data_IF_043810326910
#
_entry.id   IF_043810326910
#
_cell.length_a   1.000
_cell.length_b   1.000
_cell.length_c   1.000
_cell.angle_alpha   90.00
_cell.angle_beta   90.00
_cell.angle_gamma   90.00
#
_symmetry.space_group_name_H-M   'P 1'
#
loop_
_entity.id
_entity.type
_entity.pdbx_description
1 polymer ?
#
# COMPACT_ATOMS: atom_id res chain seq x y z
N UNK A 1 -25.17 14.29 -33.58
CA UNK A 1 -24.70 15.77 -32.75
C UNK A 1 -25.45 16.20 -32.05
N UNK A 2 -26.43 15.86 -31.96
CA UNK A 2 -27.75 16.04 -30.90
C UNK A 2 -27.51 15.29 -29.40
N UNK A 3 -26.96 14.42 -29.50
CA UNK A 3 -26.79 12.98 -28.54
C UNK A 3 -25.19 13.64 -27.99
N UNK A 4 -24.51 14.09 -28.54
CA UNK A 4 -23.33 14.73 -28.25
C UNK A 4 -23.33 16.15 -27.24
N UNK A 5 -24.18 16.80 -27.46
CA UNK A 5 -24.72 18.09 -26.70
C UNK A 5 -25.21 17.94 -25.67
N UNK A 6 -26.40 16.70 -25.54
CA UNK A 6 -26.30 16.58 -24.35
C UNK A 6 -25.73 16.03 -23.34
N UNK A 7 -24.87 15.29 -23.81
CA UNK A 7 -23.76 14.83 -22.83
C UNK A 7 -22.79 16.13 -22.74
N UNK A 8 -22.42 16.50 -23.30
CA UNK A 8 -21.94 17.51 -22.96
C UNK A 8 -22.68 18.58 -21.50
N UNK A 9 -23.81 19.00 -22.26
CA UNK A 9 -24.66 19.20 -21.17
C UNK A 9 -24.82 19.24 -19.74
N UNK A 10 -24.73 17.71 -19.93
CA UNK A 10 -25.10 16.81 -18.38
C UNK A 10 -23.61 17.19 -17.56
N UNK A 11 -22.33 17.05 -18.42
CA UNK A 11 -20.86 17.03 -17.66
C UNK A 11 -20.69 18.39 -17.54
N UNK A 12 -21.58 19.06 -17.49
CA UNK A 12 -21.48 21.14 -17.20
C UNK A 12 -22.48 21.20 -16.12
N UNK A 13 -23.64 20.44 -16.44
CA UNK A 13 -24.71 20.35 -15.20
C UNK A 13 -24.46 19.85 -14.11
N UNK A 14 -23.58 18.45 -13.73
CA UNK A 14 -22.87 18.11 -12.51
C UNK A 14 -21.68 18.73 -11.96
N UNK A 15 -21.40 19.38 -12.92
CA UNK A 15 -20.21 19.43 -12.16
C UNK A 15 -20.49 20.12 -10.52
N UNK A 16 -20.41 20.39 -9.01
CA UNK A 16 -21.16 20.98 -8.37
C UNK A 16 -21.06 22.48 -8.24
N UNK A 17 -21.84 23.54 -7.64
CA UNK A 17 -21.48 24.92 -7.73
C UNK A 17 -20.64 25.29 -6.87
N UNK A 18 -20.13 24.45 -6.13
CA UNK A 18 -19.09 24.70 -5.05
C UNK A 18 -17.81 23.91 -5.54
N UNK A 19 -17.80 23.48 -6.49
CA UNK A 19 -16.15 22.54 -6.66
C UNK A 19 -14.68 23.50 -7.03
N UNK A 20 -13.68 23.85 -6.82
CA UNK A 20 -13.09 23.91 -6.63
C UNK A 20 -12.13 24.16 -8.19
N UNK A 21 -12.43 24.94 -9.73
CA UNK A 21 -12.16 25.35 -10.73
C UNK A 21 -10.44 25.57 -10.74
N UNK A 22 -9.81 24.21 -10.70
CA UNK A 22 -8.31 23.52 -11.12
C UNK A 22 -8.16 23.32 -11.92
N UNK A 23 -7.65 24.87 -12.92
CA UNK A 23 -7.80 24.81 -14.45
C UNK A 23 -6.41 24.14 -14.59
N UNK A 24 -5.30 23.53 -13.62
CA UNK A 24 -4.22 23.16 -14.00
C UNK A 24 -4.59 21.24 -13.63
N UNK A 25 -3.87 20.34 -14.39
CA UNK A 25 -4.51 19.35 -14.10
C UNK A 25 -3.00 18.40 -13.30
N UNK A 26 -1.94 19.02 -13.68
CA UNK A 26 -0.16 18.61 -13.56
C UNK A 26 -0.45 17.24 -13.84
N UNK A 27 -1.18 16.64 -14.54
CA UNK A 27 -1.21 15.08 -15.41
C UNK A 27 -1.22 14.11 -14.52
N UNK A 28 -1.40 14.50 -12.97
CA UNK A 28 -1.37 13.45 -11.73
C UNK A 28 -1.68 12.29 -11.51
N UNK A 29 -2.62 11.95 -12.27
CA UNK A 29 -3.03 10.41 -12.53
C UNK A 29 -1.91 9.64 -13.62
N UNK A 30 -1.44 10.36 -14.56
CA UNK A 30 -0.57 9.46 -15.73
C UNK A 30 0.95 9.63 -15.15
N UNK A 31 1.63 10.86 -14.34
CA UNK A 31 2.37 10.72 -13.57
C UNK A 31 2.27 9.41 -12.38
N UNK A 32 0.93 9.09 -11.67
CA UNK A 32 1.07 7.78 -11.20
C UNK A 32 1.40 6.78 -11.51
N UNK A 33 0.57 6.68 -12.76
CA UNK A 33 0.89 5.48 -13.25
C UNK A 33 2.21 5.19 -14.16
N UNK A 34 3.13 6.31 -14.40
CA UNK A 34 4.39 6.04 -14.54
C UNK A 34 5.40 5.82 -13.71
N UNK A 35 4.76 6.20 -12.69
CA UNK A 35 5.71 5.70 -11.62
C UNK A 35 5.34 4.17 -11.29
N UNK A 36 4.51 3.97 -11.32
CA UNK A 36 3.91 2.72 -10.81
C UNK A 36 4.39 1.61 -11.99
N UNK A 37 4.88 2.21 -13.44
CA UNK A 37 5.84 1.34 -14.34
C UNK A 37 7.04 1.28 -13.70
N UNK A 38 7.88 2.71 -13.38
CA UNK A 38 9.01 2.51 -12.88
C UNK A 38 8.92 1.50 -11.62
N UNK A 39 8.35 1.76 -10.90
CA UNK A 39 8.16 0.82 -9.61
C UNK A 39 8.41 -0.54 -9.88
N UNK A 40 7.42 -1.09 -10.88
CA UNK A 40 7.34 -2.18 -11.56
C UNK A 40 8.65 -2.77 -11.74
N UNK A 41 9.29 -2.20 -12.92
CA UNK A 41 10.50 -2.51 -13.53
C UNK A 41 11.92 -2.18 -13.05
N UNK A 42 11.96 -2.07 -11.90
CA UNK A 42 12.85 -1.68 -11.02
C UNK A 42 12.63 -2.79 -9.88
N UNK A 43 11.84 -2.83 -9.18
CA UNK A 43 11.45 -3.72 -8.23
C UNK A 43 11.40 -5.46 -8.92
N UNK A 44 10.97 -5.58 -10.51
CA UNK A 44 12.04 -6.89 -10.67
C UNK A 44 13.41 -7.17 -11.08
N UNK A 45 14.22 -6.39 -10.95
CA UNK A 45 15.16 -5.96 -11.45
C UNK A 45 15.92 -6.44 -9.77
N UNK A 46 15.25 -5.90 -8.90
CA UNK A 46 15.62 -5.83 -7.65
C UNK A 46 15.43 -7.69 -7.21
N UNK A 47 14.45 -7.95 -7.38
CA UNK A 47 13.91 -9.24 -7.10
C UNK A 47 15.57 -10.70 -7.46
N UNK A 48 15.93 -10.22 -8.36
CA UNK A 48 17.18 -10.88 -8.64
C UNK A 48 18.23 -11.28 -7.83
N UNK A 49 18.21 -9.77 -7.13
CA UNK A 49 19.62 -9.68 -5.98
C UNK A 49 19.41 -10.10 -4.20
N UNK A 50 17.88 -9.86 -4.22
CA UNK A 50 17.54 -9.54 -2.70
C UNK A 50 17.22 -11.32 -2.31
N UNK A 51 17.32 -11.48 -1.26
CA UNK A 51 17.11 -13.24 -0.85
C UNK A 51 16.53 -13.15 0.32
N UNK A 52 15.21 -13.14 0.56
CA UNK A 52 14.50 -12.95 1.40
C UNK A 52 14.42 -14.22 2.84
N UNK A 53 15.66 -13.81 3.98
CA UNK A 53 16.15 -14.45 4.75
C UNK A 53 17.06 -13.38 5.47
N UNK A 54 16.60 -13.86 6.66
CA UNK A 54 17.20 -13.10 8.05
C UNK A 54 18.25 -13.06 7.92
N UNK A 55 19.50 -14.12 7.64
CA UNK A 55 20.80 -13.70 7.42
C UNK A 55 21.56 -13.27 6.51
N UNK A 56 20.52 -12.75 5.10
CA UNK A 56 21.16 -11.96 4.03
C UNK A 56 20.28 -10.46 3.97
N UNK A 57 19.06 -10.62 4.08
CA UNK A 57 18.48 -9.59 3.94
C UNK A 57 19.24 -8.16 4.30
N UNK A 58 19.61 -8.02 5.23
CA UNK A 58 20.35 -6.76 5.40
C UNK A 58 21.42 -6.43 4.68
N UNK A 59 22.56 -7.64 4.10
CA UNK A 59 23.98 -7.65 3.54
C UNK A 59 23.28 -7.37 2.41
N UNK A 60 22.75 -8.16 1.70
CA UNK A 60 22.05 -7.96 0.38
C UNK A 60 21.36 -6.32 -0.50
N UNK A 61 20.66 -5.62 0.77
CA UNK A 61 20.88 -3.97 0.99
C UNK A 61 22.24 -3.60 0.86
N UNK A 62 22.99 -3.59 1.58
CA UNK A 62 24.32 -3.06 1.65
C UNK A 62 25.12 -3.41 0.39
N UNK A 63 25.09 -4.51 0.03
CA UNK A 63 25.52 -4.93 -1.03
C UNK A 63 24.86 -4.54 -2.42
N UNK A 64 23.49 -4.07 -2.53
CA UNK A 64 23.23 -3.44 -3.79
C UNK A 64 23.42 -1.61 -3.34
N UNK A 65 23.38 -0.75 -2.43
CA UNK A 65 23.99 -0.19 -2.51
C UNK A 65 25.19 0.63 -2.60
N UNK A 66 26.61 -0.33 -2.23
CA UNK A 66 27.59 0.04 -2.15
C UNK A 66 28.67 -0.90 -3.23
N UNK A 67 28.45 -2.06 -3.66
CA UNK A 67 29.17 -2.79 -4.78
C UNK A 67 28.27 -2.86 -6.33
N UNK A 68 27.38 -3.04 -6.04
CA UNK A 68 26.86 -3.68 -7.22
C UNK A 68 26.28 -1.68 -8.12
N UNK A 69 26.72 -1.89 -9.51
CA UNK A 69 26.43 -0.95 -10.12
C UNK A 69 24.72 -0.30 -10.73
N UNK A 70 24.24 -1.27 -10.12
CA UNK A 70 22.93 -1.28 -10.03
C UNK A 70 22.64 -0.31 -8.66
N UNK A 71 23.27 0.09 -7.83
CA UNK A 71 23.19 0.70 -6.53
C UNK A 71 21.92 1.94 -7.22
N UNK A 72 22.23 2.53 -8.16
CA UNK A 72 21.25 3.46 -8.52
C UNK A 72 19.56 2.93 -8.57
N UNK A 73 19.70 1.65 -8.74
CA UNK A 73 18.43 0.92 -9.41
C UNK A 73 17.49 1.04 -7.85
N UNK A 74 18.48 0.83 -6.75
CA UNK A 74 17.45 0.70 -5.40
C UNK A 74 17.15 1.94 -5.09
N UNK A 75 18.13 3.18 -5.52
CA UNK A 75 17.39 4.49 -5.17
C UNK A 75 16.42 4.48 -5.82
N UNK A 76 16.40 4.25 -7.63
CA UNK A 76 15.29 4.75 -8.12
C UNK A 76 13.82 4.14 -7.82
N UNK A 77 14.04 3.21 -7.21
CA UNK A 77 12.83 2.44 -6.72
C UNK A 77 12.48 2.94 -5.29
N UNK A 78 13.53 3.54 -4.13
CA UNK A 78 12.97 4.03 -3.18
C UNK A 78 12.32 5.42 -3.37
N UNK A 79 12.89 6.06 -4.06
CA UNK A 79 12.34 7.49 -4.07
C UNK A 79 11.29 7.51 -5.06
N UNK A 80 11.20 6.44 -6.05
CA UNK A 80 9.77 6.74 -6.94
C UNK A 80 8.81 6.01 -5.85
N UNK A 81 9.08 5.55 -4.96
CA UNK A 81 8.29 4.72 -4.10
C UNK A 81 7.57 5.74 -3.09
N UNK A 82 8.30 6.71 -2.68
CA UNK A 82 8.08 8.35 -2.20
C UNK A 82 7.05 9.14 -2.65
N UNK A 83 8.16 9.25 -4.04
CA UNK A 83 7.25 9.78 -5.08
C UNK A 83 5.76 9.39 -5.49
N UNK A 84 5.39 8.27 -5.41
CA UNK A 84 4.26 7.45 -5.70
C UNK A 84 3.10 7.85 -5.11
N UNK A 85 3.38 7.67 -3.36
CA UNK A 85 3.00 7.85 -2.67
C UNK A 85 2.41 9.42 -2.17
N UNK A 86 3.12 10.46 -2.59
CA UNK A 86 3.01 11.65 -2.81
C UNK A 86 1.97 12.47 -3.92
N UNK A 87 2.40 11.57 -5.65
CA UNK A 87 1.60 11.48 -5.99
C UNK A 87 -0.04 11.25 -6.28
N UNK A 88 0.13 9.51 -5.73
CA UNK A 88 -1.31 9.14 -5.54
C UNK A 88 -2.23 10.10 -4.63
N UNK A 89 -1.55 10.87 -3.34
CA UNK A 89 -2.61 11.68 -2.29
C UNK A 89 -2.70 12.46 -2.98
N UNK A 90 -2.02 13.63 -4.02
CA UNK A 90 -2.11 14.94 -4.34
C UNK A 90 -2.81 14.33 -5.34
N UNK A 91 -3.54 13.58 -5.86
CA UNK A 91 -4.64 12.49 -7.30
C UNK A 91 -5.73 13.12 -6.46
N UNK A 92 -5.75 11.95 -5.93
CA UNK A 92 -6.78 11.44 -4.94
C UNK A 92 -7.59 12.67 -4.30
N UNK A 93 -6.56 13.97 -4.03
CA UNK A 93 -7.30 15.21 -2.64
C UNK A 93 -7.45 16.13 -3.94
N UNK A 94 -6.60 16.15 -5.29
CA UNK A 94 -7.68 16.93 -6.48
C UNK A 94 -8.82 16.29 -7.27
N UNK A 95 -9.31 15.08 -6.79
CA UNK A 95 -10.51 14.49 -7.35
C UNK A 95 -11.09 15.01 -6.02
N UNK A 96 -11.54 14.86 -5.05
CA UNK A 96 -12.36 15.23 -3.60
C UNK A 96 -12.56 16.80 -4.13
N UNK A 97 -11.38 17.56 -3.80
CA UNK A 97 -11.60 19.10 -4.47
C UNK A 97 -12.11 19.74 -5.36
N UNK A 98 -12.58 19.01 -6.54
CA UNK A 98 -12.69 18.84 -8.07
C UNK A 98 -14.47 18.69 -7.65
N UNK A 99 -14.74 17.73 -6.54
CA UNK A 99 -15.50 16.95 -6.59
C UNK A 99 -15.96 15.94 -8.05
N UNK A 100 -14.97 15.22 -8.60
CA UNK A 100 -15.13 15.10 -9.66
C UNK A 100 -15.52 12.87 -9.28
N UNK A 101 -15.89 12.95 -7.96
CA UNK A 101 -15.92 11.80 -7.35
C UNK A 101 -17.42 11.25 -7.34
N UNK A 102 -18.56 12.51 -7.26
CA UNK A 102 -19.41 12.52 -7.60
C UNK A 102 -20.12 11.72 -8.88
N UNK A 103 -22.13 11.27 -8.89
CA UNK A 103 -22.26 10.42 -9.98
C UNK A 103 -21.68 11.70 -11.57
N UNK A 104 -21.38 10.46 -12.18
CA UNK A 104 -21.73 9.02 -12.75
C UNK A 104 -20.11 8.45 -12.22
N UNK A 105 -19.26 9.07 -11.86
CA UNK A 105 -17.88 8.67 -11.19
C UNK A 105 -17.35 7.73 -9.99
N UNK A 106 -18.05 7.15 -9.51
CA UNK A 106 -18.40 7.21 -7.71
C UNK A 106 -17.75 5.47 -7.77
N UNK A 107 -17.57 4.82 -9.08
CA UNK A 107 -17.05 3.21 -8.82
C UNK A 107 -15.52 4.02 -8.76
N UNK A 108 -15.24 4.82 -9.76
CA UNK A 108 -13.52 5.05 -10.02
C UNK A 108 -13.07 5.63 -8.85
N UNK A 109 -13.68 6.46 -8.00
CA UNK A 109 -13.47 7.03 -6.73
C UNK A 109 -12.78 5.49 -5.83
N UNK A 110 -14.22 4.14 -5.88
CA UNK A 110 -14.23 3.58 -4.88
C UNK A 110 -12.86 2.92 -5.26
N UNK A 111 -12.80 2.65 -6.85
CA UNK A 111 -11.32 1.56 -6.91
C UNK A 111 -9.86 2.71 -6.53
N UNK A 112 -9.92 3.88 -6.83
CA UNK A 112 -9.14 5.14 -6.31
C UNK A 112 -8.74 5.14 -4.89
N UNK A 113 -9.87 4.90 -3.91
CA UNK A 113 -9.41 4.68 -2.80
C UNK A 113 -8.56 3.55 -2.17
N UNK A 114 -9.22 2.27 -3.00
CA UNK A 114 -8.49 0.35 -2.49
C UNK A 114 -7.20 1.13 -2.87
N UNK A 115 -6.70 1.42 -4.47
CA UNK A 115 -5.76 1.64 -4.69
C UNK A 115 -4.77 2.49 -3.77
N UNK A 116 -5.03 3.67 -3.34
CA UNK A 116 -4.15 4.48 -2.26
C UNK A 116 -3.98 3.65 -1.20
N UNK A 117 -4.66 2.80 -0.44
CA UNK A 117 -4.70 2.17 0.69
C UNK A 117 -3.38 0.50 0.49
N UNK A 118 -3.64 0.07 -0.87
CA UNK A 118 -2.63 -0.86 -1.70
C UNK A 118 -1.17 -0.25 -1.69
N UNK A 119 -0.61 1.16 -1.86
CA UNK A 119 -0.04 1.68 -2.55
C UNK A 119 0.49 2.08 -1.53
N UNK A 120 -0.23 2.81 0.23
CA UNK A 120 -0.23 2.15 1.06
C UNK A 120 0.67 1.31 2.00
N UNK A 121 0.19 0.22 1.66
CA UNK A 121 0.42 -0.98 2.10
C UNK A 121 1.73 -1.72 1.69
N UNK A 122 1.78 -1.56 0.28
CA UNK A 122 3.25 -1.68 -0.34
C UNK A 122 4.50 -1.00 -0.13
N UNK A 123 4.02 0.75 0.09
CA UNK A 123 4.54 1.41 0.82
C UNK A 123 5.45 0.53 2.03
N UNK A 124 4.79 0.32 2.44
CA UNK A 124 5.23 0.19 4.02
C UNK A 124 5.38 -1.83 4.40
N UNK A 125 5.06 -2.83 3.25
CA UNK A 125 5.82 -3.88 3.45
C UNK A 125 7.00 -3.27 2.56
N UNK A 126 7.49 -2.81 1.57
CA UNK A 126 8.87 -2.42 0.75
C UNK A 126 9.65 -2.21 1.90
N UNK A 127 9.25 -1.08 2.95
CA UNK A 127 9.98 -0.57 4.27
C UNK A 127 10.84 -1.76 5.17
N UNK A 128 10.18 -2.55 5.17
CA UNK A 128 10.27 -3.68 5.84
C UNK A 128 11.55 -4.65 5.33
N UNK A 129 11.84 -4.92 4.26
CA UNK A 129 11.95 -6.07 3.55
C UNK A 129 13.81 -6.05 4.11
N UNK A 130 14.73 -4.59 4.19
CA UNK A 130 15.57 -4.63 5.13
C UNK A 130 16.44 -5.56 6.04
N UNK A 131 15.09 -5.60 6.71
CA UNK A 131 15.54 -6.32 8.13
C UNK A 131 16.10 -5.25 9.03
N UNK A 132 16.12 -4.75 9.23
CA UNK A 132 17.11 -3.63 10.04
C UNK A 132 16.17 -3.47 11.45
N UNK A 133 16.88 -3.33 12.28
CA UNK A 133 16.45 -2.43 13.47
C UNK A 133 15.49 -1.35 13.25
N UNK A 134 14.62 -0.91 12.27
CA UNK A 134 13.62 -0.22 12.40
C UNK A 134 12.37 -0.96 11.88
N UNK A 135 12.51 -1.61 10.98
CA UNK A 135 12.19 -2.43 10.26
C UNK A 135 11.37 -3.49 10.99
N UNK A 136 11.98 -3.85 12.04
CA UNK A 136 11.59 -5.07 13.01
C UNK A 136 11.05 -4.61 14.47
N UNK A 137 10.98 -3.25 14.73
CA UNK A 137 10.25 -2.80 15.71
C UNK A 137 8.68 -2.13 14.49
N UNK A 138 8.48 -1.61 13.62
CA UNK A 138 7.89 -1.64 12.89
C UNK A 138 6.67 -2.71 12.57
N UNK A 139 7.05 -3.87 12.53
CA UNK A 139 6.54 -4.92 12.35
C UNK A 139 6.01 -5.33 13.74
N UNK A 140 6.71 -5.19 14.59
CA UNK A 140 6.55 -5.34 16.16
C UNK A 140 5.15 -4.56 16.37
N UNK A 141 5.28 -2.97 16.33
CA UNK A 141 4.17 -2.30 16.29
C UNK A 141 3.29 -2.39 15.33
N UNK A 142 2.76 -2.72 14.12
CA UNK A 142 2.35 -3.13 13.11
C UNK A 142 1.62 -4.50 13.51
N UNK A 143 1.92 -5.30 13.94
CA UNK A 143 1.38 -6.57 14.30
C UNK A 143 0.91 -6.64 15.71
N UNK A 144 0.64 -5.71 16.87
CA UNK A 144 0.12 -5.37 17.75
C UNK A 144 -1.02 -4.47 17.71
N UNK A 145 -1.36 -3.59 16.90
CA UNK A 145 -1.94 -3.10 16.18
C UNK A 145 -3.19 -4.34 15.72
N UNK A 146 -2.41 -4.57 14.51
CA UNK A 146 -3.38 -6.29 14.39
C UNK A 146 -4.17 -6.46 15.17
N UNK A 147 -3.73 -7.03 16.55
CA UNK A 147 -4.07 -8.24 18.24
C UNK A 147 -5.16 -6.89 18.12
N UNK A 148 -5.46 -5.99 17.85
CA UNK A 148 -6.13 -5.06 18.44
C UNK A 148 -7.48 -4.53 17.59
N UNK A 149 -7.59 -5.32 16.44
CA UNK A 149 -8.62 -4.69 15.42
C UNK A 149 -9.37 -5.83 15.28
N UNK A 150 -10.86 -4.79 15.58
CA UNK A 150 -12.38 -5.50 16.06
C UNK A 150 -12.51 -6.79 15.28
N UNK A 151 -12.51 -8.14 15.85
CA UNK A 151 -13.26 -9.32 15.49
C UNK A 151 -11.82 -10.00 14.74
N UNK A 152 -11.15 -9.72 14.43
CA UNK A 152 -9.52 -9.79 14.05
C UNK A 152 -8.81 -10.01 14.90
N UNK A 153 -8.63 -9.84 15.84
CA UNK A 153 -7.57 -9.69 17.30
C UNK A 153 -8.32 -9.89 18.55
N UNK A 154 -7.52 -10.59 19.02
CA UNK A 154 -7.32 -11.50 20.39
C UNK A 154 -7.64 -10.44 21.50
N UNK A 155 -7.23 -9.06 21.29
CA UNK A 155 -7.16 -8.33 22.13
C UNK A 155 -8.08 -6.82 21.81
N UNK A 156 -8.80 -6.97 21.08
CA UNK A 156 -9.93 -6.29 19.60
C UNK A 156 -11.52 -6.55 20.24
N UNK A 157 -12.49 -5.10 20.28
CA UNK A 157 -13.59 -5.42 20.59
C UNK A 157 -14.49 -6.40 19.54
N UNK A 158 -14.68 -7.22 20.73
CA UNK A 158 -16.00 -8.23 19.76
C UNK A 158 -15.10 -9.51 19.29
N UNK A 159 -14.11 -9.52 19.86
CA UNK A 159 -13.01 -10.87 19.74
C UNK A 159 -13.85 -12.29 20.38
N UNK A 160 -15.04 -12.18 21.51
CA UNK A 160 -15.61 -12.92 22.92
C UNK A 160 -16.94 -13.19 21.55
N UNK A 161 -17.42 -12.32 20.62
CA UNK A 161 -18.71 -12.69 20.04
C UNK A 161 -18.56 -13.82 19.06
N UNK A 162 -17.20 -14.04 18.40
CA UNK A 162 -16.93 -15.73 18.03
C UNK A 162 -16.59 -16.61 18.65
N UNK A 163 -16.85 -16.46 20.16
CA UNK A 163 -17.09 -17.92 20.70
C UNK A 163 -18.16 -18.50 20.57
N UNK A 164 -18.30 -19.80 20.32
CA UNK A 164 -19.06 -20.86 20.47
C UNK A 164 -19.07 -21.79 21.80
N UNK A 165 -20.15 -21.77 23.00
CA UNK A 165 -19.54 -22.26 24.04
C UNK A 165 -18.48 -21.68 24.86
N UNK A 166 -17.71 -22.97 25.29
CA UNK A 166 -16.49 -22.55 25.53
C UNK A 166 -14.91 -22.47 24.48
N UNK A 167 -15.32 -22.52 23.15
CA UNK A 167 -14.62 -22.67 22.44
C UNK A 167 -14.26 -21.09 22.19
N UNK A 168 -13.40 -20.35 21.43
CA UNK A 168 -12.79 -19.00 20.84
C UNK A 168 -12.16 -18.94 20.72
N UNK A 169 -12.62 -19.01 19.28
CA UNK A 169 -11.90 -19.26 17.64
C UNK A 169 -10.75 -17.98 17.82
N UNK A 170 -10.82 -17.28 18.02
CA UNK A 170 -9.82 -15.77 18.30
C UNK A 170 -9.02 -16.20 19.67
N UNK A 171 -7.55 -16.47 19.27
CA UNK A 171 -6.78 -16.38 20.65
C UNK A 171 -5.29 -15.74 19.70
N UNK A 172 -4.67 -15.15 20.88
CA UNK A 172 -3.13 -15.39 20.35
C UNK A 172 -2.13 -15.72 19.46
N UNK A 173 -3.02 -17.06 19.22
CA UNK A 173 -2.39 -18.14 19.13
C UNK A 173 -3.28 -18.16 16.91
N UNK A 174 -4.31 -17.45 16.72
CA UNK A 174 -4.77 -17.56 15.84
C UNK A 174 -5.25 -16.02 15.56
N UNK A 175 -5.32 -15.21 16.26
CA UNK A 175 -5.39 -13.76 15.81
C UNK A 175 -4.62 -13.64 14.31
N UNK A 176 -5.27 -11.73 13.87
CA UNK A 176 -4.29 -11.62 12.90
C UNK A 176 -3.20 -11.60 12.98
N UNK A 177 -2.39 -11.29 14.32
CA UNK A 177 -1.30 -11.05 14.13
C UNK A 177 -0.59 -12.66 13.81
N UNK A 178 -0.84 -13.03 14.30
CA UNK A 178 -0.40 -15.01 14.29
C UNK A 178 -0.66 -14.80 12.45
N UNK A 179 -1.44 -14.50 11.96
CA UNK A 179 -1.57 -14.21 10.23
C UNK A 179 -0.20 -13.81 9.37
N UNK A 180 -0.02 -12.61 10.26
CA UNK A 180 1.15 -11.48 9.71
C UNK A 180 2.42 -12.35 9.88
N UNK A 181 2.60 -12.58 10.98
CA UNK A 181 4.04 -13.31 11.37
C UNK A 181 4.21 -14.12 11.05
N UNK A 182 3.44 -15.22 11.12
CA UNK A 182 3.74 -16.48 10.59
C UNK A 182 3.59 -17.79 11.24
N UNK A 183 4.06 -16.37 13.14
CA UNK A 183 4.73 -17.65 13.96
C UNK A 183 4.72 -16.70 15.53
N UNK A 184 4.78 -17.62 16.17
CA UNK A 184 5.21 -16.37 18.07
C UNK A 184 6.22 -15.75 18.52
N UNK A 185 6.79 -15.71 17.03
CA UNK A 185 8.02 -14.90 16.97
C UNK A 185 8.83 -14.42 15.52
N UNK A 186 8.88 -12.91 15.50
CA UNK A 186 9.19 -12.32 14.17
C UNK A 186 10.50 -12.80 13.58
N UNK A 187 10.68 -13.76 12.50
CA UNK A 187 11.36 -14.34 12.39
C UNK A 187 11.73 -14.70 10.70
N UNK A 188 11.93 -15.33 10.11
CA UNK A 188 12.36 -16.28 8.75
C UNK A 188 10.61 -16.17 8.17
N UNK A 189 9.98 -16.49 8.25
CA UNK A 189 8.11 -16.72 8.38
C UNK A 189 7.64 -15.31 8.03
N UNK A 190 8.33 -14.32 8.94
CA UNK A 190 7.75 -13.11 8.51
C UNK A 190 8.06 -12.09 7.44
N UNK A 191 9.52 -12.24 7.45
CA UNK A 191 9.84 -11.66 6.01
C UNK A 191 9.60 -12.48 4.99
N UNK A 192 9.48 -13.36 4.71
CA UNK A 192 9.09 -13.99 3.94
C UNK A 192 7.60 -13.65 3.25
N UNK A 193 6.79 -13.20 4.23
CA UNK A 193 5.45 -12.97 4.37
C UNK A 193 5.17 -11.57 3.23
N UNK A 194 5.83 -10.68 4.03
CA UNK A 194 6.09 -9.13 3.84
C UNK A 194 6.52 -9.36 2.79
N UNK A 195 7.73 -9.71 2.30
CA UNK A 195 8.18 -10.00 0.49
C UNK A 195 7.32 -10.60 -0.35
N UNK A 196 6.63 -11.76 -0.23
CA UNK A 196 5.23 -12.13 -0.60
C UNK A 196 4.24 -10.56 -1.19
N UNK A 197 4.10 -10.06 -0.08
CA UNK A 197 2.88 -9.55 0.17
C UNK A 197 3.02 -7.94 -1.18
N UNK A 198 4.60 -7.96 -0.70
CA UNK A 198 5.32 -6.33 -1.48
C UNK A 198 5.22 -6.44 -3.05
N UNK A 199 6.19 -7.91 -3.10
CA UNK A 199 6.35 -8.60 -4.95
C UNK A 199 4.59 -8.79 -5.55
N UNK A 200 3.28 -9.17 -4.94
CA UNK A 200 2.38 -9.64 -5.43
C UNK A 200 0.91 -8.60 -5.26
N UNK A 201 0.89 -7.74 -4.46
CA UNK A 201 0.32 -6.71 -4.17
C UNK A 201 0.71 -5.33 -5.38
#
# INVERSE_FOLDING_TARGET
HYRDRRQRQMCIRDSPKHAVKLKFTWCMGGLSFFLFLILTISGILLMFYYRPTIEYAYTDIIDLTEQVPFGIMREIHRWGAHAMVIAVWLHMFRVFMTGSYKPPREFNWSVGVILLVLTLLLSFTGYLLPWDQLAIWAIAVGSNMAGATPFLGSEGPGASLLAIGDVNFITKASDARFGLIGGRFLGEATLLRFYVLHCIG
#
